data_IF_131949503581
#
_entry.id   IF_131949503581
#
_cell.length_a   1.000
_cell.length_b   1.000
_cell.length_c   1.000
_cell.angle_alpha   90.00
_cell.angle_beta   90.00
_cell.angle_gamma   90.00
#
_symmetry.space_group_name_H-M   'P 1'
#
loop_
_entity.id
_entity.type
_entity.pdbx_description
1 polymer ?
#
# COMPACT_ATOMS: atom_id res chain seq x y z
N UNK A 1 28.14 -14.25 -0.69
CA UNK A 1 27.16 -15.86 -0.82
C UNK A 1 27.95 -16.36 -2.35
N UNK A 2 27.64 -17.79 -2.07
CA UNK A 2 27.96 -18.64 -3.09
C UNK A 2 26.84 -19.04 -3.74
N UNK A 3 26.88 -19.07 -5.08
CA UNK A 3 25.73 -19.16 -6.02
C UNK A 3 24.06 -20.24 -5.69
N UNK A 4 24.68 -21.01 -4.83
CA UNK A 4 23.42 -21.81 -4.00
C UNK A 4 22.93 -21.23 -2.70
N UNK A 5 23.62 -20.57 -2.11
CA UNK A 5 22.81 -19.76 -0.99
C UNK A 5 22.20 -18.60 -1.45
N UNK A 6 22.75 -18.01 -2.52
CA UNK A 6 21.74 -16.68 -3.20
C UNK A 6 20.75 -17.17 -4.16
N UNK A 7 20.78 -18.04 -4.89
CA UNK A 7 18.91 -19.13 -5.07
C UNK A 7 18.40 -19.42 -3.46
N UNK A 8 18.51 -20.06 -2.80
CA UNK A 8 17.86 -20.19 -1.16
C UNK A 8 17.37 -18.96 -1.05
N UNK A 9 18.10 -18.00 -0.77
CA UNK A 9 17.68 -16.51 -0.75
C UNK A 9 16.60 -16.10 -1.26
N UNK A 10 17.26 -15.99 -2.42
CA UNK A 10 15.95 -15.56 -3.66
C UNK A 10 14.09 -16.42 -3.53
N UNK A 11 14.46 -17.72 -3.42
CA UNK A 11 13.37 -18.74 -3.24
C UNK A 11 12.51 -18.22 -1.83
N UNK A 12 13.45 -18.28 -0.81
CA UNK A 12 12.76 -17.71 0.25
C UNK A 12 12.06 -16.60 0.34
N UNK A 13 12.96 -15.18 0.00
CA UNK A 13 11.96 -14.05 -0.07
C UNK A 13 10.50 -14.17 -0.75
N UNK A 14 10.49 -14.78 -2.17
CA UNK A 14 10.12 -15.19 -2.88
C UNK A 14 8.35 -15.73 -2.07
N UNK A 15 8.99 -16.93 -1.42
CA UNK A 15 7.94 -17.82 -1.14
C UNK A 15 7.25 -16.54 0.19
N UNK A 16 8.14 -15.87 1.11
CA UNK A 16 7.43 -14.71 1.97
C UNK A 16 6.63 -14.01 1.05
N UNK A 17 7.00 -13.52 0.28
CA UNK A 17 6.06 -12.03 -0.61
C UNK A 17 4.94 -12.99 -1.27
N UNK A 18 5.06 -14.18 -1.79
CA UNK A 18 3.70 -14.77 -2.30
C UNK A 18 3.11 -14.68 -1.38
N UNK A 19 3.42 -15.50 0.19
CA UNK A 19 2.44 -15.74 0.95
C UNK A 19 2.06 -14.48 1.71
N UNK A 20 2.69 -13.22 1.92
CA UNK A 20 1.65 -12.55 2.69
C UNK A 20 1.61 -11.44 1.99
N UNK A 21 1.98 -10.82 0.68
CA UNK A 21 1.92 -9.70 -0.17
C UNK A 21 3.35 -8.95 -0.22
N UNK A 22 3.19 -7.70 -0.47
CA UNK A 22 4.35 -6.73 0.36
C UNK A 22 4.49 -6.33 1.59
N UNK A 23 6.03 -6.46 1.49
CA UNK A 23 6.79 -6.80 3.03
C UNK A 23 7.45 -5.63 3.42
N UNK A 24 7.00 -4.86 4.55
CA UNK A 24 8.25 -3.90 5.14
C UNK A 24 9.47 -4.81 5.70
N UNK A 25 10.54 -3.94 4.95
CA UNK A 25 11.87 -4.61 5.56
C UNK A 25 12.87 -3.78 5.80
N UNK A 26 13.90 -4.04 6.69
CA UNK A 26 15.21 -2.71 6.93
C UNK A 26 15.54 -2.55 5.61
N UNK A 27 15.86 -1.18 5.58
CA UNK A 27 16.67 -0.39 4.48
C UNK A 27 17.77 -1.73 3.63
N UNK A 28 18.56 -2.26 5.10
CA UNK A 28 19.82 -2.84 4.57
C UNK A 28 20.18 -4.31 4.14
N UNK A 29 18.30 -4.66 3.96
CA UNK A 29 18.08 -5.87 3.44
C UNK A 29 17.86 -6.28 2.05
N UNK A 30 19.16 -7.12 1.91
CA UNK A 30 20.06 -7.09 0.29
C UNK A 30 19.07 -7.50 -0.77
N UNK A 31 19.27 -6.76 -1.76
CA UNK A 31 18.23 -6.93 -3.14
C UNK A 31 17.89 -8.40 -3.36
N UNK A 32 16.67 -8.56 -3.88
CA UNK A 32 16.04 -10.01 -4.06
C UNK A 32 15.84 -9.83 -5.60
N UNK A 33 16.20 -11.09 -6.41
CA UNK A 33 16.01 -10.62 -7.48
C UNK A 33 14.80 -10.68 -8.17
N UNK A 34 14.00 -10.38 -8.78
CA UNK A 34 12.59 -10.29 -9.38
C UNK A 34 11.46 -9.95 -8.56
N UNK A 35 12.03 -9.49 -7.18
CA UNK A 35 11.23 -8.50 -6.69
C UNK A 35 11.16 -6.66 -6.52
N UNK A 36 10.56 -6.10 -6.66
CA UNK A 36 10.42 -4.68 -7.07
C UNK A 36 10.70 -4.39 -4.90
N UNK A 37 11.44 -2.29 -4.99
CA UNK A 37 11.47 -2.34 -3.63
C UNK A 37 11.13 -0.75 -4.02
N UNK A 38 10.21 -0.53 -2.84
CA UNK A 38 9.37 0.87 -2.64
C UNK A 38 10.29 1.46 -1.48
N UNK A 39 11.10 2.66 -1.07
CA UNK A 39 11.26 3.40 0.29
C UNK A 39 10.43 3.76 0.39
N UNK A 40 9.94 3.97 1.66
CA UNK A 40 9.18 5.16 3.06
C UNK A 40 10.19 6.54 2.31
N UNK A 41 9.29 7.47 2.35
CA UNK A 41 9.69 8.61 2.67
C UNK A 41 10.60 9.54 3.59
N UNK A 42 10.17 8.66 4.56
CA UNK A 42 11.38 8.67 5.83
C UNK A 42 12.54 7.84 5.81
N UNK A 43 12.75 7.01 5.00
CA UNK A 43 14.28 6.12 4.63
C UNK A 43 14.11 5.14 6.00
N UNK A 44 12.90 4.93 6.96
CA UNK A 44 13.24 4.29 7.98
C UNK A 44 13.15 2.66 7.61
N UNK A 45 12.04 1.99 6.67
CA UNK A 45 12.30 0.95 5.91
C UNK A 45 12.06 1.52 4.53
N UNK A 46 11.82 -0.17 3.60
CA UNK A 46 11.38 -0.18 2.24
C UNK A 46 10.21 -1.31 2.54
N UNK A 47 9.72 -1.63 1.17
CA UNK A 47 8.74 -2.26 1.00
C UNK A 47 9.82 -3.46 -0.20
N UNK A 48 9.51 -4.41 -0.02
CA UNK A 48 9.53 -5.53 -0.88
C UNK A 48 8.10 -6.17 -1.49
N UNK A 49 7.82 -5.87 -3.18
CA UNK A 49 6.82 -5.85 -3.54
C UNK A 49 7.22 -7.09 -4.49
N UNK A 50 5.92 -7.90 -4.88
CA UNK A 50 5.65 -8.87 -5.44
C UNK A 50 5.52 -8.21 -7.32
N UNK A 51 6.43 -8.57 -8.05
CA UNK A 51 6.70 -8.24 -9.96
C UNK A 51 5.88 -8.91 -10.40
N UNK A 52 4.89 -8.93 -11.43
CA UNK A 52 4.59 -9.76 -12.06
C UNK A 52 5.67 -9.19 -13.42
N UNK A 53 6.21 -10.12 -13.62
CA UNK A 53 7.28 -10.14 -15.32
C UNK A 53 6.26 -9.48 -16.30
N UNK A 54 6.88 -8.41 -17.38
CA UNK A 54 6.30 -7.88 -18.61
C UNK A 54 4.91 -8.84 -18.87
N UNK A 55 4.00 -8.34 -19.28
CA UNK A 55 3.06 -9.38 -20.31
C UNK A 55 2.32 -10.72 -19.42
N UNK A 56 3.07 -10.70 -17.81
CA UNK A 56 1.87 -11.48 -17.24
C UNK A 56 0.87 -10.96 -16.72
N UNK A 57 0.22 -10.34 -17.36
CA UNK A 57 -0.96 -9.37 -16.77
C UNK A 57 -2.53 -10.35 -16.53
N UNK A 58 -3.52 -9.86 -16.28
CA UNK A 58 -4.78 -10.46 -16.27
C UNK A 58 -5.25 -11.51 -16.98
N UNK A 59 -4.46 -11.05 -18.49
CA UNK A 59 -4.81 -12.10 -19.49
C UNK A 59 -3.94 -13.59 -19.27
N UNK A 60 -3.50 -13.27 -18.63
CA UNK A 60 -2.17 -14.82 -18.19
C UNK A 60 -3.25 -15.36 -16.83
N UNK A 61 -3.55 -14.57 -15.99
CA UNK A 61 -4.43 -15.28 -14.80
C UNK A 61 -5.65 -15.88 -15.29
N UNK A 62 -6.54 -15.31 -16.26
CA UNK A 62 -7.45 -15.90 -16.76
C UNK A 62 -7.60 -17.37 -17.61
N UNK A 63 -6.23 -17.37 -18.75
CA UNK A 63 -5.10 -18.37 -19.18
C UNK A 63 -5.09 -19.84 -18.10
N UNK A 64 -4.48 -19.05 -16.71
CA UNK A 64 -3.85 -20.15 -16.23
C UNK A 64 -5.62 -20.44 -15.14
N UNK A 65 -6.72 -19.89 -15.13
CA UNK A 65 -7.57 -20.20 -14.22
C UNK A 65 -7.45 -19.81 -12.94
N UNK A 66 -6.78 -18.78 -12.80
CA UNK A 66 -6.71 -18.19 -11.41
C UNK A 66 -7.50 -17.22 -11.21
N UNK A 67 -8.02 -17.01 -9.68
CA UNK A 67 -9.23 -16.06 -9.64
C UNK A 67 -8.25 -15.19 -9.36
N UNK A 68 -9.16 -13.72 -10.33
CA UNK A 68 -8.95 -12.32 -10.21
C UNK A 68 -8.71 -11.72 -8.88
N UNK A 69 -7.32 -11.10 -8.71
CA UNK A 69 -7.31 -10.18 -7.64
C UNK A 69 -8.13 -9.14 -7.61
N UNK A 70 -8.90 -8.76 -6.10
CA UNK A 70 -10.43 -8.10 -6.34
C UNK A 70 -9.62 -6.39 -6.65
N UNK A 71 -8.78 -6.01 -7.48
CA UNK A 71 -8.76 -4.98 -7.88
C UNK A 71 -8.95 -4.55 -9.94
N UNK A 72 -8.83 -6.23 -10.03
CA UNK A 72 -8.55 -6.50 -11.34
C UNK A 72 -9.49 -6.29 -12.04
N UNK A 73 -11.01 -6.15 -11.80
CA UNK A 73 -12.36 -6.28 -12.48
C UNK A 73 -12.95 -4.54 -12.00
N UNK A 74 -13.49 -4.21 -12.90
CA UNK A 74 -14.79 -2.39 -12.69
C UNK A 74 -15.63 -2.81 -11.63
N UNK A 75 -15.34 -2.81 -10.46
CA UNK A 75 -15.72 -3.14 -9.32
C UNK A 75 -16.09 -1.93 -8.62
N UNK A 76 -16.66 -1.99 -7.26
CA UNK A 76 -16.71 -1.01 -6.32
C UNK A 76 -15.36 -0.57 -5.38
N UNK A 77 -14.85 -1.57 -5.07
CA UNK A 77 -13.55 -1.40 -4.92
C UNK A 77 -12.29 -0.96 -5.69
N UNK A 78 -12.78 -1.19 -7.15
CA UNK A 78 -11.72 -0.35 -8.02
C UNK A 78 -11.24 0.91 -8.14
N UNK A 79 -13.42 1.53 -8.04
CA UNK A 79 -13.83 2.54 -8.21
C UNK A 79 -13.35 3.74 -6.93
N UNK A 80 -13.39 3.07 -5.38
CA UNK A 80 -12.97 3.85 -4.26
C UNK A 80 -11.51 3.68 -4.20
N UNK A 81 -10.24 2.90 -5.39
CA UNK A 81 -8.95 2.72 -5.39
C UNK A 81 -9.18 3.98 -6.43
N UNK A 82 -9.46 4.37 -7.23
CA UNK A 82 -9.64 5.59 -8.40
C UNK A 82 -9.71 6.50 -7.67
N UNK A 83 -10.56 6.70 -6.56
CA UNK A 83 -10.94 8.67 -5.53
C UNK A 83 -9.69 7.99 -5.08
N UNK A 84 -9.14 7.20 -4.09
CA UNK A 84 -7.84 7.14 -3.53
C UNK A 84 -6.73 7.61 -4.20
N UNK A 85 -6.84 6.93 -5.57
CA UNK A 85 -5.63 7.54 -6.37
C UNK A 85 -5.56 9.27 -6.10
N UNK A 86 -6.93 9.24 -6.89
CA UNK A 86 -7.09 11.09 -6.88
C UNK A 86 -6.67 11.77 -5.68
N UNK A 87 -7.57 11.32 -4.26
CA UNK A 87 -7.06 11.96 -3.32
C UNK A 87 -4.99 12.23 -2.92
N UNK A 88 -4.51 11.02 -3.31
CA UNK A 88 -3.56 10.97 -2.81
C UNK A 88 -1.78 11.19 -3.95
N UNK A 89 -2.35 11.43 -5.33
CA UNK A 89 -1.47 11.85 -6.19
C UNK A 89 -1.73 13.24 -6.64
N UNK A 90 -0.76 13.94 -6.42
CA UNK A 90 -1.83 15.35 -6.45
C UNK A 90 -0.57 15.78 -7.31
N UNK A 91 0.49 15.40 -7.88
CA UNK A 91 1.39 16.16 -8.71
C UNK A 91 1.52 14.41 -9.95
N UNK A 92 0.84 14.44 -10.77
CA UNK A 92 0.27 13.44 -11.90
C UNK A 92 1.19 13.37 -12.63
N UNK A 93 2.27 14.30 -13.02
CA UNK A 93 3.39 14.12 -13.75
C UNK A 93 4.70 13.11 -13.40
N UNK A 94 4.16 13.24 -11.88
CA UNK A 94 5.21 12.08 -10.62
C UNK A 94 4.68 11.13 -10.63
N UNK A 95 5.56 10.21 -10.04
CA UNK A 95 5.76 8.86 -9.22
C UNK A 95 4.36 9.15 -8.62
N UNK A 96 3.24 7.61 -8.84
CA UNK A 96 2.42 7.91 -7.90
C UNK A 96 2.61 7.25 -6.57
N UNK A 97 3.29 6.54 -6.27
CA UNK A 97 4.03 6.45 -4.81
C UNK A 97 5.27 7.23 -4.46
N UNK A 98 5.22 7.68 -3.24
CA UNK A 98 4.50 7.11 -1.83
C UNK A 98 3.03 8.05 -1.88
N UNK A 99 3.03 9.00 -3.26
CA UNK A 99 1.67 10.43 -3.06
C UNK A 99 2.25 11.01 -1.93
N UNK A 100 0.68 12.06 -1.31
CA UNK A 100 0.18 12.37 -0.40
C UNK A 100 -0.50 11.91 0.39
N UNK A 101 -0.64 12.09 1.62
CA UNK A 101 -1.50 11.63 2.45
C UNK A 101 -3.25 12.58 2.35
N UNK A 102 -4.24 11.58 1.99
CA UNK A 102 -5.26 11.58 1.90
C UNK A 102 -6.49 11.52 2.98
N UNK A 103 -7.65 11.76 3.08
CA UNK A 103 -8.76 11.67 3.95
C UNK A 103 -10.00 10.99 3.64
N UNK A 104 -10.18 10.07 4.29
CA UNK A 104 -11.47 9.37 4.79
C UNK A 104 -12.87 10.81 3.78
N UNK A 105 -12.66 12.14 4.79
CA UNK A 105 -13.37 12.77 3.97
C UNK A 105 -13.55 13.37 3.07
N UNK A 106 -12.41 13.36 2.20
CA UNK A 106 -11.96 13.49 0.55
C UNK A 106 -12.34 12.22 -0.03
N UNK A 107 -12.45 11.31 0.23
CA UNK A 107 -12.54 10.02 -0.34
C UNK A 107 -14.28 9.92 -0.39
N UNK A 108 -15.01 10.50 0.62
CA UNK A 108 -16.66 10.80 0.49
C UNK A 108 -17.21 11.58 -0.09
N UNK A 109 -16.39 12.55 -0.07
CA UNK A 109 -16.96 14.08 -1.38
C UNK A 109 -16.76 13.77 -2.44
N UNK A 110 -15.48 13.07 -3.34
CA UNK A 110 -15.49 12.73 -4.30
C UNK A 110 -16.07 11.28 -4.41
N UNK A 111 -16.78 10.64 -3.74
CA UNK A 111 -17.61 9.70 -4.04
C UNK A 111 -18.96 10.25 -4.39
N UNK A 112 -19.08 10.83 -3.58
CA UNK A 112 -20.67 11.56 -3.58
C UNK A 112 -20.58 12.62 -4.93
N UNK A 113 -19.65 13.54 -5.02
CA UNK A 113 -19.91 14.01 -6.42
C UNK A 113 -19.83 13.51 -7.97
N UNK A 114 -18.98 12.04 -7.24
CA UNK A 114 -19.28 11.19 -8.66
C UNK A 114 -20.87 10.29 -9.04
N UNK A 115 -21.45 10.71 -7.94
CA UNK A 115 -23.33 10.20 -7.76
C UNK A 115 -24.24 10.61 -8.16
N UNK A 116 -23.39 11.75 -8.16
CA UNK A 116 -24.53 13.18 -8.50
C UNK A 116 -25.54 13.47 -6.84
N UNK A 117 -25.55 12.97 -6.29
CA UNK A 117 -26.59 12.79 -5.01
C UNK A 117 -25.54 12.93 -3.54
N UNK A 118 -26.45 13.33 -2.38
CA UNK A 118 -26.06 13.09 -1.46
C UNK A 118 -25.45 11.63 -1.07
N UNK A 119 -25.19 11.48 0.31
CA UNK A 119 -24.26 10.59 0.83
C UNK A 119 -25.50 9.94 1.40
N UNK A 120 -25.31 8.47 1.50
CA UNK A 120 -26.20 7.58 2.47
C UNK A 120 -25.84 6.58 3.23
N UNK A 121 -26.02 6.41 4.35
CA UNK A 121 -25.67 5.50 5.44
C UNK A 121 -24.87 3.88 4.31
N UNK A 122 -25.36 3.46 3.38
CA UNK A 122 -25.15 2.33 2.37
C UNK A 122 -23.99 2.94 1.77
N UNK A 123 -23.97 4.13 1.42
CA UNK A 123 -22.20 4.29 0.74
C UNK A 123 -21.72 4.21 1.33
N UNK A 124 -21.49 4.80 3.01
CA UNK A 124 -19.90 4.63 3.81
C UNK A 124 -19.62 3.38 4.27
N UNK A 125 -20.24 2.47 4.28
CA UNK A 125 -20.57 0.81 4.51
C UNK A 125 -19.50 0.53 3.48
N UNK A 126 -20.39 0.59 2.14
CA UNK A 126 -19.30 0.42 1.01
C UNK A 126 -17.79 0.51 1.22
N UNK A 127 -17.84 1.64 1.39
CA UNK A 127 -16.26 3.02 1.39
C UNK A 127 -15.75 2.36 1.76
N UNK A 128 -15.90 2.32 3.50
CA UNK A 128 -14.95 1.25 4.69
C UNK A 128 -14.95 -0.35 4.28
N UNK A 129 -15.80 -0.91 3.54
CA UNK A 129 -15.37 -2.31 3.24
C UNK A 129 -14.53 -2.22 2.22
N UNK A 130 -14.67 -1.36 1.27
CA UNK A 130 -13.65 -0.98 0.45
C UNK A 130 -12.36 -1.05 0.74
N UNK A 131 -12.29 0.08 1.92
CA UNK A 131 -11.05 0.62 1.92
C UNK A 131 -10.02 -0.40 3.15
N UNK A 132 -10.97 -1.25 3.68
CA UNK A 132 -10.38 -2.29 4.61
C UNK A 132 -9.68 -3.32 3.64
N UNK A 133 -10.31 -3.88 2.24
CA UNK A 133 -10.08 -4.73 1.30
C UNK A 133 -8.87 -4.41 0.52
N UNK A 134 -9.08 -3.04 0.09
CA UNK A 134 -7.23 -2.19 -0.41
C UNK A 134 -6.26 -2.49 0.46
N UNK A 135 -6.79 -2.13 2.41
CA UNK A 135 -5.73 -1.81 2.71
C UNK A 135 -5.18 -3.46 3.15
N UNK A 136 -5.95 -4.61 3.13
CA UNK A 136 -5.68 -5.83 3.60
C UNK A 136 -4.79 -6.51 2.13
N UNK A 137 -5.02 -5.13 0.76
CA UNK A 137 -3.84 -6.26 0.32
C UNK A 137 -3.17 -5.18 -0.20
N UNK A 138 -2.87 -4.25 0.72
CA UNK A 138 -1.61 -3.19 0.45
C UNK A 138 -1.78 -2.15 -0.90
N UNK A 139 -2.83 -2.11 -1.31
CA UNK A 139 -3.09 -1.33 -2.56
C UNK A 139 -3.06 0.48 -1.90
N UNK A 140 -3.50 0.31 -0.43
CA UNK A 140 -3.58 1.30 0.20
C UNK A 140 -3.36 1.42 1.92
N UNK A 141 -2.65 2.03 2.44
CA UNK A 141 -2.15 2.09 3.30
C UNK A 141 -3.48 3.13 4.11
N UNK A 142 -3.98 2.43 5.26
CA UNK A 142 -5.55 3.31 5.44
C UNK A 142 -5.23 3.57 7.12
N UNK A 143 -5.53 4.23 7.49
CA UNK A 143 -5.27 4.79 9.30
C UNK A 143 -6.78 4.85 9.78
N UNK A 144 -7.63 3.73 9.70
CA UNK A 144 -8.72 3.85 10.18
C UNK A 144 -9.43 4.75 11.66
N UNK A 145 -8.23 5.07 12.62
CA UNK A 145 -8.55 6.09 13.37
C UNK A 145 -8.88 7.32 13.24
N UNK A 146 -7.43 7.66 12.30
CA UNK A 146 -7.21 9.13 12.01
C UNK A 146 -8.21 9.25 11.02
N UNK A 147 -8.83 8.54 9.82
CA UNK A 147 -9.07 8.45 9.05
C UNK A 147 -8.26 9.16 7.65
N UNK A 148 -6.79 8.63 7.93
CA UNK A 148 -6.02 9.01 6.96
C UNK A 148 -5.94 8.02 5.73
N UNK A 149 -5.89 7.73 4.60
CA UNK A 149 -5.31 7.01 3.56
C UNK A 149 -4.26 7.54 2.45
N UNK A 150 -3.43 6.58 2.72
CA UNK A 150 -2.16 6.97 1.54
C UNK A 150 -2.45 6.23 0.46
N UNK A 151 -1.73 5.69 -0.57
CA UNK A 151 -1.05 4.77 -1.81
C UNK A 151 -0.66 3.67 -1.02
N UNK A 152 -0.48 2.79 -1.19
CA UNK A 152 -0.08 1.21 -0.64
C UNK A 152 1.13 0.60 -1.82
N UNK A 153 1.99 0.53 -1.46
CA UNK A 153 3.58 -0.05 -2.05
C UNK A 153 3.02 -1.11 -3.02
N UNK A 154 1.96 -1.39 -3.53
CA UNK A 154 1.58 -2.07 -4.51
C UNK A 154 1.70 -1.16 -5.95
N UNK A 155 0.87 0.30 -5.16
CA UNK A 155 1.09 1.08 -6.27
C UNK A 155 2.49 0.96 -7.34
N UNK A 156 3.61 0.26 -6.79
CA UNK A 156 4.90 0.89 -7.39
C UNK A 156 4.79 0.02 -8.82
N UNK A 157 4.20 -0.97 -8.72
CA UNK A 157 4.00 -1.79 -9.47
C UNK A 157 3.55 -1.75 -11.13
N UNK A 158 2.46 -0.62 -10.69
CA UNK A 158 2.03 0.24 -12.47
C UNK A 158 2.94 0.49 -13.24
N UNK A 159 2.89 -0.23 -14.78
CA UNK A 159 3.63 0.69 -15.78
C UNK A 159 3.10 2.09 -16.12
N UNK A 160 4.28 2.44 -16.97
CA UNK A 160 3.79 3.69 -17.84
C UNK A 160 2.44 3.31 -18.45
N UNK A 161 1.78 2.77 -19.47
CA UNK A 161 0.32 2.26 -19.49
C UNK A 161 -0.59 3.00 -18.48
N UNK A 162 -0.81 1.89 -17.27
CA UNK A 162 -1.35 2.09 -16.51
C UNK A 162 -1.76 3.38 -15.72
N UNK A 163 -0.23 4.21 -15.45
CA UNK A 163 -0.26 5.44 -14.98
C UNK A 163 -1.24 6.13 -16.06
N UNK A 164 -0.83 6.20 -17.34
CA UNK A 164 -1.37 7.13 -18.38
C UNK A 164 -3.35 6.69 -17.96
N UNK A 165 -3.62 5.60 -18.26
CA UNK A 165 -5.05 5.44 -17.81
C UNK A 165 -5.73 5.92 -16.59
N UNK A 166 -4.67 6.12 -15.21
CA UNK A 166 -4.82 6.42 -13.96
C UNK A 166 -5.39 8.29 -14.04
N UNK A 167 -4.47 8.96 -15.19
CA UNK A 167 -4.37 10.46 -15.11
C UNK A 167 -5.90 10.74 -15.80
N UNK A 168 -6.33 9.61 -16.83
CA UNK A 168 -7.43 9.59 -17.26
C UNK A 168 -8.78 9.62 -16.66
N UNK A 169 -8.36 8.97 -15.71
CA UNK A 169 -9.76 8.85 -14.60
C UNK A 169 -9.70 9.92 -13.52
N UNK A 170 -8.54 10.13 -12.84
CA UNK A 170 -8.34 10.99 -12.22
C UNK A 170 -8.93 12.63 -12.56
N UNK A 171 -8.80 12.73 -14.31
CA UNK A 171 -9.30 14.20 -14.79
C UNK A 171 -11.15 13.83 -14.64
N UNK A 172 -11.46 13.29 -15.09
CA UNK A 172 -13.02 13.01 -14.67
C UNK A 172 -13.47 12.23 -13.38
N UNK A 173 -12.82 12.40 -12.75
CA UNK A 173 -13.48 12.45 -11.29
C UNK A 173 -13.34 14.25 -10.54
N UNK A 174 -14.26 14.21 -10.03
CA UNK A 174 -14.68 15.09 -8.93
C UNK A 174 -13.42 15.82 -8.18
N UNK A 175 -12.89 17.03 -8.25
CA UNK A 175 -11.45 17.42 -7.42
C UNK A 175 -12.19 17.03 -5.94
N UNK A 176 -10.75 16.44 -5.29
CA UNK A 176 -10.96 16.19 -3.45
C UNK A 176 -10.90 17.76 -2.97
N UNK A 177 -12.07 17.60 -1.90
CA UNK A 177 -11.25 19.15 -0.92
C UNK A 177 -10.14 19.27 -0.50
N UNK A 178 -9.60 20.25 -0.28
CA UNK A 178 -8.29 19.92 0.96
C UNK A 178 -8.45 19.55 1.91
N UNK A 179 -6.92 18.33 1.83
CA UNK A 179 -6.89 17.67 2.87
C UNK A 179 -7.15 18.58 4.36
N UNK A 180 -7.93 18.07 5.81
CA UNK A 180 -7.49 18.55 7.02
C UNK A 180 -7.03 17.06 7.95
N UNK A 181 -5.65 17.45 7.93
CA UNK A 181 -4.78 16.13 8.59
C UNK A 181 -5.09 16.60 10.63
N UNK A 182 -5.49 15.74 10.71
CA UNK A 182 -5.36 15.39 12.26
C UNK A 182 -4.07 15.49 12.74
N UNK A 183 -3.35 16.89 13.65
CA UNK A 183 -1.62 16.62 13.81
C UNK A 183 -2.01 15.63 14.76
N UNK A 184 -0.95 14.64 14.47
CA UNK A 184 -0.50 13.85 15.45
C UNK A 184 0.07 14.22 16.73
N UNK A 185 -0.28 13.90 18.07
CA UNK A 185 0.63 13.56 18.81
C UNK A 185 1.70 12.97 18.97
N UNK A 186 3.07 13.28 19.31
CA UNK A 186 4.21 12.92 19.14
C UNK A 186 4.17 11.52 19.77
N UNK A 187 4.26 10.44 19.75
CA UNK A 187 4.44 8.67 20.23
C UNK A 187 5.54 9.16 21.17
N UNK A 188 4.97 9.47 22.18
CA UNK A 188 6.19 8.80 23.35
C UNK A 188 7.11 7.82 23.35
N UNK A 189 8.17 7.27 22.42
CA UNK A 189 9.02 6.43 22.44
C UNK A 189 8.78 4.90 23.72
N UNK A 190 7.97 4.06 22.99
CA UNK A 190 8.32 2.78 24.26
C UNK A 190 8.79 3.02 25.15
N UNK A 191 8.99 2.68 26.47
CA UNK A 191 9.93 2.12 27.16
C UNK A 191 10.70 1.31 27.38
N UNK A 192 11.98 1.73 27.30
CA UNK A 192 12.86 0.18 26.64
C UNK A 192 12.76 -0.75 27.68
N UNK A 193 12.38 -2.13 27.01
CA UNK A 193 12.70 -3.39 27.55
C UNK A 193 14.04 -3.28 28.85
N UNK A 194 13.13 -3.64 30.55
CA UNK A 194 14.53 -3.80 30.83
C UNK A 194 15.35 -4.50 30.68
N UNK A 195 16.22 -4.35 30.47
CA UNK A 195 17.70 -5.28 30.08
C UNK A 195 17.94 -6.34 31.19
N UNK A 196 18.27 -7.44 30.87
CA UNK A 196 18.75 -8.53 31.83
C UNK A 196 19.22 -7.77 32.54
N UNK A 197 18.73 -8.48 33.67
CA UNK A 197 20.11 -8.64 35.21
C UNK A 197 20.80 -9.39 35.16
N UNK A 198 21.89 -9.37 34.29
CA UNK A 198 23.43 -10.17 34.79
C UNK A 198 23.29 -10.44 35.92
N UNK A 199 23.16 -11.99 36.15
CA UNK A 199 23.32 -12.33 37.85
C UNK A 199 25.65 -12.13 37.74
N UNK A 200 25.51 -11.13 38.14
CA UNK A 200 26.84 -10.81 38.89
C UNK A 200 27.34 -11.09 40.09
N UNK A 201 27.23 -12.19 40.78
CA UNK A 201 27.92 -12.11 41.94
C UNK A 201 27.36 -13.35 42.57
N UNK A 202 28.06 -14.24 43.17
CA UNK A 202 29.72 -14.15 43.74
C UNK A 202 30.15 -15.10 44.30
N UNK A 203 31.34 -15.67 44.38
CA UNK A 203 32.65 -16.64 45.16
C UNK A 203 32.47 -15.96 46.05
N UNK A 204 32.03 -17.08 47.20
CA UNK A 204 33.31 -17.39 48.63
C UNK A 204 31.87 -17.93 49.56
N UNK A 205 32.67 -19.25 49.66
CA UNK A 205 32.26 -20.10 51.05
C UNK A 205 32.72 -21.92 50.63
#
# INVERSE_FOLDING_TARGET
>A
MSPVENAAYTALWWAKVQSAGPLQVSPDTPPVAGLARAAEPDGASLWIVPTLPDGAGHAVLEELGAPPVAVEQPNETARVLAICVTCCWIERDGPAWPGVTGTLAQVKAVYAGMRGRPEQSSDLTLIIGSLRRLHATQWLLWDEKAGEVRLGPRVITWGPTQLAGLREICRILPDPPTAVLTPRSPETPADPLPADVSAAGGDDG
#
